data_IF_868283125319
#
_entry.id   IF_868283125319
#
_cell.length_a   1.000
_cell.length_b   1.000
_cell.length_c   1.000
_cell.angle_alpha   90.00
_cell.angle_beta   90.00
_cell.angle_gamma   90.00
#
_symmetry.space_group_name_H-M   'P 1'
#
loop_
_entity.id
_entity.type
_entity.pdbx_description
1 polymer ?
#
# COMPACT_ATOMS: atom_id res chain seq x y z
N UNK A 1 0.01 -35.85 -20.55
CA UNK A 1 -0.80 -36.03 -19.16
C UNK A 1 0.17 -34.70 -18.72
N UNK A 2 -1.25 -33.92 -18.22
CA UNK A 2 -1.25 -32.82 -17.35
C UNK A 2 -0.58 -33.31 -15.80
N UNK A 3 0.37 -33.62 -15.50
CA UNK A 3 0.70 -33.68 -13.84
C UNK A 3 0.43 -31.82 -13.32
N UNK A 4 -0.84 -31.75 -13.26
CA UNK A 4 -1.01 -30.87 -12.31
C UNK A 4 -0.68 -31.18 -11.03
N UNK A 5 0.46 -30.76 -10.18
CA UNK A 5 0.88 -30.83 -8.79
C UNK A 5 -0.01 -29.88 -8.52
N UNK A 6 -0.96 -30.11 -7.94
CA UNK A 6 -1.96 -29.97 -6.82
C UNK A 6 -1.45 -29.39 -5.15
N UNK A 7 -0.84 -27.82 -5.35
CA UNK A 7 -0.55 -27.59 -4.01
C UNK A 7 -1.72 -27.79 -3.35
N UNK A 8 -1.60 -27.86 -2.11
CA UNK A 8 -2.61 -27.87 -0.98
C UNK A 8 -3.03 -26.29 -0.94
N UNK A 9 -4.36 -26.55 -0.54
CA UNK A 9 -5.41 -25.03 -0.42
C UNK A 9 -4.54 -24.38 0.41
N UNK A 10 -4.04 -24.64 1.82
CA UNK A 10 -2.82 -24.24 2.92
C UNK A 10 -1.66 -23.69 2.34
N UNK A 11 -0.85 -24.72 1.41
CA UNK A 11 0.17 -23.71 0.09
C UNK A 11 0.08 -22.77 -0.63
N UNK A 12 -1.07 -22.74 -1.00
CA UNK A 12 -1.61 -21.63 -2.22
C UNK A 12 -2.06 -20.22 -1.31
N UNK A 13 -2.43 -20.48 0.04
CA UNK A 13 -2.71 -19.12 0.67
C UNK A 13 -1.79 -18.66 1.33
N UNK A 14 -0.33 -19.61 1.48
CA UNK A 14 0.43 -19.21 2.25
C UNK A 14 1.42 -18.27 1.15
N UNK A 15 1.82 -19.38 -0.04
CA UNK A 15 2.46 -18.54 -1.29
C UNK A 15 1.23 -17.22 -1.60
N UNK A 16 0.03 -17.17 -1.52
CA UNK A 16 -0.44 -15.92 -2.33
C UNK A 16 0.09 -15.07 -1.15
N UNK A 17 -0.61 -15.10 0.62
CA UNK A 17 0.33 -14.18 1.40
C UNK A 17 1.54 -13.29 1.22
N UNK A 18 2.59 -14.33 0.95
CA UNK A 18 4.32 -14.21 0.71
C UNK A 18 4.36 -13.60 -0.73
N UNK A 19 3.74 -13.87 -1.90
CA UNK A 19 3.71 -12.79 -3.01
C UNK A 19 3.22 -11.37 -2.31
N UNK A 20 1.89 -11.19 -2.25
CA UNK A 20 1.23 -9.94 -1.73
C UNK A 20 2.09 -9.15 -0.45
N UNK A 21 2.93 -9.94 0.32
CA UNK A 21 3.38 -9.09 0.84
C UNK A 21 4.86 -8.23 0.01
N UNK A 22 5.84 -9.46 -0.71
CA UNK A 22 6.55 -8.94 -1.27
C UNK A 22 6.18 -7.62 -2.31
N UNK A 23 5.21 -7.61 -2.61
CA UNK A 23 4.53 -6.65 -3.71
C UNK A 23 4.28 -5.22 -3.16
N UNK A 24 4.42 -5.40 -1.69
CA UNK A 24 5.21 -3.75 -1.14
C UNK A 24 6.29 -3.24 -1.24
N UNK A 25 7.19 -4.03 -1.66
CA UNK A 25 8.62 -3.91 -1.75
C UNK A 25 8.66 -2.61 -3.00
N UNK A 26 8.20 -2.72 -3.63
CA UNK A 26 8.01 -2.02 -5.25
C UNK A 26 7.99 -0.62 -5.22
N UNK A 27 6.36 -0.67 -4.42
CA UNK A 27 6.25 0.86 -3.83
C UNK A 27 6.68 1.54 -2.89
N UNK A 28 7.30 0.67 -1.85
CA UNK A 28 8.18 1.35 -1.10
C UNK A 28 9.64 2.13 -1.62
N UNK A 29 10.02 1.73 -2.76
CA UNK A 29 11.25 1.87 -3.29
C UNK A 29 10.90 3.23 -3.94
N UNK A 30 9.83 2.79 -5.14
CA UNK A 30 9.39 3.96 -5.79
C UNK A 30 8.86 5.01 -5.27
N UNK A 31 8.43 4.88 -3.81
CA UNK A 31 8.25 6.22 -3.41
C UNK A 31 9.11 6.96 -2.94
N UNK A 32 10.15 6.32 -2.37
CA UNK A 32 11.33 6.84 -1.97
C UNK A 32 12.15 7.62 -2.91
N UNK A 33 12.45 7.25 -4.32
CA UNK A 33 12.99 7.38 -5.58
C UNK A 33 12.09 8.96 -6.18
N UNK A 34 10.57 8.74 -6.13
CA UNK A 34 10.03 9.90 -6.28
C UNK A 34 10.34 11.44 -5.48
N UNK A 35 10.42 10.68 -4.54
CA UNK A 35 11.22 11.96 -3.43
C UNK A 35 12.43 12.29 -3.39
N UNK A 36 13.31 11.47 -3.89
CA UNK A 36 14.67 11.95 -4.00
C UNK A 36 14.30 13.11 -5.62
N UNK A 37 14.04 12.67 -6.25
CA UNK A 37 14.06 13.23 -7.38
C UNK A 37 13.67 14.71 -8.21
N UNK A 38 11.81 14.61 -7.40
CA UNK A 38 11.13 16.00 -7.75
C UNK A 38 11.02 16.89 -6.90
N UNK A 39 12.08 16.27 -5.57
CA UNK A 39 11.98 17.44 -3.92
C UNK A 39 11.12 17.16 -3.45
N UNK A 40 10.94 17.42 -2.19
CA UNK A 40 9.64 17.40 -1.23
C UNK A 40 8.57 17.52 -1.48
N UNK A 41 8.24 18.50 -2.01
CA UNK A 41 6.54 18.78 -2.29
C UNK A 41 5.78 18.18 -3.35
N UNK A 42 6.99 17.53 -4.89
CA UNK A 42 6.04 17.43 -5.79
C UNK A 42 6.49 15.55 -5.83
N UNK A 43 7.23 15.14 -5.13
CA UNK A 43 7.97 13.59 -4.98
C UNK A 43 6.72 13.56 -3.97
N UNK A 44 6.27 14.08 -3.24
CA UNK A 44 4.86 13.11 -2.03
C UNK A 44 3.92 13.44 -2.13
N UNK A 45 3.13 14.29 -3.54
CA UNK A 45 2.02 14.68 -3.92
C UNK A 45 1.88 13.20 -5.38
N UNK A 46 2.83 12.78 -6.06
CA UNK A 46 3.51 12.29 -6.46
C UNK A 46 3.57 10.67 -6.26
N UNK A 47 3.83 10.35 -4.72
CA UNK A 47 4.55 9.26 -4.23
C UNK A 47 2.44 8.44 -4.46
N UNK A 48 1.72 9.34 -3.55
CA UNK A 48 0.43 8.58 -3.25
C UNK A 48 -0.33 7.46 -4.15
N UNK A 49 -0.40 8.02 -5.53
CA UNK A 49 -0.88 7.30 -7.18
C UNK A 49 -0.02 5.95 -7.26
N UNK A 50 1.54 6.34 -6.78
CA UNK A 50 2.18 5.08 -7.25
C UNK A 50 1.90 4.35 -6.40
N UNK A 51 1.99 4.33 -4.85
CA UNK A 51 2.13 3.73 -4.11
C UNK A 51 0.41 2.99 -4.15
N UNK A 52 -0.25 3.30 -4.15
CA UNK A 52 -1.64 2.47 -4.40
C UNK A 52 -1.78 2.07 -5.71
N UNK A 53 -0.86 1.88 -6.61
CA UNK A 53 -0.85 1.30 -7.84
C UNK A 53 0.30 0.26 -7.39
N UNK A 54 1.23 0.12 -6.55
CA UNK A 54 1.77 -0.79 -6.52
C UNK A 54 1.89 -1.61 -5.06
N UNK A 55 1.40 -0.79 -4.37
CA UNK A 55 1.26 -1.80 -3.28
C UNK A 55 0.14 -3.03 -3.43
N UNK A 56 -0.93 -3.03 -3.96
CA UNK A 56 -1.71 -4.45 -4.25
C UNK A 56 -1.19 -4.93 -5.58
N UNK A 57 0.31 -4.90 -6.28
CA UNK A 57 0.66 -5.92 -7.34
C UNK A 57 0.98 -7.29 -7.01
N UNK A 58 1.32 -7.16 -5.29
CA UNK A 58 1.72 -8.54 -5.15
C UNK A 58 0.31 -9.69 -4.70
N UNK A 59 -0.86 -8.60 -4.57
CA UNK A 59 -2.06 -9.74 -4.45
C UNK A 59 -2.32 -9.96 -6.12
N UNK A 60 -2.45 -9.17 -7.16
CA UNK A 60 -2.78 -9.13 -8.47
C UNK A 60 -1.74 -10.62 -8.96
N UNK A 61 -0.15 -10.69 -8.84
CA UNK A 61 -0.01 -11.52 -8.95
C UNK A 61 -0.05 -12.62 -8.34
N UNK A 62 -0.08 -12.83 -6.95
CA UNK A 62 -0.94 -13.85 -6.23
C UNK A 62 -1.98 -14.59 -6.74
N UNK A 63 -2.52 -13.56 -7.29
CA UNK A 63 -4.34 -14.14 -7.89
C UNK A 63 -4.32 -14.62 -9.56
N UNK A 64 -2.86 -14.34 -10.36
CA UNK A 64 -3.35 -14.60 -11.48
C UNK A 64 -1.98 -15.97 -11.69
N UNK A 65 -1.15 -15.87 -11.26
CA UNK A 65 0.15 -17.11 -11.12
C UNK A 65 -0.81 -18.10 -10.76
N UNK A 66 -0.87 -17.86 -9.54
CA UNK A 66 -1.77 -19.18 -8.74
C UNK A 66 -3.24 -19.47 -8.53
N UNK A 67 -3.30 -20.89 -9.62
CA UNK A 67 -4.12 -20.95 -9.77
C UNK A 67 -5.68 -21.63 -8.81
N UNK A 68 -5.03 -22.15 -7.95
CA UNK A 68 -5.69 -22.74 -6.43
C UNK A 68 -5.33 -21.48 -5.70
N UNK A 69 -4.87 -20.31 -5.69
CA UNK A 69 -6.04 -20.00 -4.50
C UNK A 69 -7.85 -19.10 -4.61
N UNK A 70 -7.94 -19.68 -3.33
CA UNK A 70 -9.58 -19.30 -3.48
C UNK A 70 -9.52 -18.03 -3.76
N UNK A 71 -10.33 -17.83 -4.52
CA UNK A 71 -10.95 -16.06 -5.12
C UNK A 71 -11.76 -15.68 -4.25
N UNK A 72 -11.81 -15.94 -3.37
CA UNK A 72 -12.96 -15.85 -2.08
C UNK A 72 -12.97 -14.46 -1.92
N UNK A 73 -13.96 -13.58 -1.71
CA UNK A 73 -13.35 -11.83 -1.95
C UNK A 73 -13.16 -11.63 -0.11
N UNK A 74 -13.46 -12.51 0.55
CA UNK A 74 -12.66 -12.55 1.96
C UNK A 74 -11.47 -12.49 1.88
N UNK A 75 -10.76 -12.99 0.89
CA UNK A 75 -8.98 -13.44 1.45
C UNK A 75 -8.44 -12.61 0.38
N UNK A 76 -9.13 -11.64 -0.20
CA UNK A 76 -8.18 -10.74 -1.00
C UNK A 76 -8.22 -9.45 -0.06
N UNK A 77 -9.55 -9.02 0.44
CA UNK A 77 -9.85 -7.81 1.49
C UNK A 77 -8.55 -8.35 2.33
N UNK A 78 -8.05 -9.72 3.01
CA UNK A 78 -7.34 -10.06 4.02
C UNK A 78 -5.91 -9.46 3.38
N UNK A 79 -5.38 -10.04 2.39
CA UNK A 79 -4.18 -10.12 1.72
C UNK A 79 -3.87 -8.49 1.62
N UNK A 80 -4.80 -7.63 0.74
CA UNK A 80 -4.74 -6.15 1.13
C UNK A 80 -4.40 -5.33 1.85
N UNK A 81 -5.24 -6.00 3.48
CA UNK A 81 -5.12 -5.21 4.61
C UNK A 81 -3.59 -5.07 4.91
N UNK A 82 -3.49 -6.96 5.34
CA UNK A 82 -2.08 -7.22 5.36
C UNK A 82 -0.60 -6.53 4.31
N UNK A 83 -0.84 -6.19 3.75
CA UNK A 83 -0.07 -5.60 2.64
C UNK A 83 0.34 -4.32 3.09
N UNK A 84 -1.07 -3.69 3.50
CA UNK A 84 -1.49 -2.75 4.22
C UNK A 84 -0.73 -2.02 5.12
N UNK A 85 -0.94 -2.52 6.05
CA UNK A 85 -0.72 -2.70 7.36
C UNK A 85 1.26 -2.94 7.52
N UNK A 86 1.84 -3.72 6.12
CA UNK A 86 3.10 -3.66 6.00
C UNK A 86 3.69 -2.37 5.44
N UNK A 87 2.98 -1.98 4.52
CA UNK A 87 2.93 -0.83 3.95
C UNK A 87 3.22 0.29 4.88
N UNK A 88 2.71 0.95 5.74
CA UNK A 88 2.60 1.53 6.96
C UNK A 88 3.15 1.53 7.54
N UNK A 89 3.82 0.17 8.00
CA UNK A 89 4.94 0.17 9.13
C UNK A 89 6.09 0.20 8.29
N UNK A 90 6.42 0.30 7.19
CA UNK A 90 7.46 0.41 6.73
C UNK A 90 7.58 1.86 6.25
N UNK A 91 6.55 2.85 6.29
CA UNK A 91 6.52 4.12 5.44
C UNK A 91 6.69 5.15 6.97
N UNK A 92 6.22 5.01 7.77
CA UNK A 92 6.52 4.84 9.23
C UNK A 92 7.58 5.31 9.94
N UNK A 93 7.98 3.81 9.57
CA UNK A 93 9.60 4.07 9.87
C UNK A 93 10.34 4.78 9.47
N UNK A 94 10.20 4.56 8.03
CA UNK A 94 11.17 5.35 7.42
C UNK A 94 11.28 6.75 7.41
N UNK A 95 9.67 7.55 7.13
CA UNK A 95 9.55 8.77 7.82
C UNK A 95 9.96 9.16 9.33
N UNK A 96 10.16 8.52 10.20
CA UNK A 96 10.49 8.66 11.52
C UNK A 96 12.10 8.72 12.43
N UNK A 97 12.53 7.98 11.16
CA UNK A 97 13.82 7.57 11.25
C UNK A 97 14.84 8.69 10.49
N UNK A 98 13.94 8.57 9.11
CA UNK A 98 14.95 9.13 7.76
C UNK A 98 14.79 10.62 7.37
N UNK A 99 13.64 10.60 7.51
CA UNK A 99 13.16 12.16 7.18
C UNK A 99 13.06 12.69 8.68
N UNK A 100 12.44 12.96 9.80
CA UNK A 100 11.94 13.80 10.47
C UNK A 100 12.55 12.84 12.01
N UNK A 101 14.35 12.66 12.14
CA UNK A 101 14.70 11.59 13.14
C UNK A 101 14.93 12.73 14.43
N UNK A 102 14.78 13.68 14.58
CA UNK A 102 14.31 14.66 15.52
C UNK A 102 12.72 14.95 16.46
N UNK A 103 11.84 13.99 15.71
CA UNK A 103 10.27 14.27 16.01
C UNK A 103 9.84 14.46 17.33
N UNK A 104 8.76 15.02 17.79
CA UNK A 104 7.99 14.78 18.80
C UNK A 104 6.89 13.24 18.95
N UNK A 105 6.80 12.51 19.91
CA UNK A 105 6.22 11.32 20.57
C UNK A 105 4.70 11.99 19.74
N UNK A 106 4.29 13.03 20.05
CA UNK A 106 2.46 13.25 19.26
C UNK A 106 3.06 13.18 17.48
N UNK A 107 3.93 13.37 16.83
CA UNK A 107 4.09 13.05 15.22
C UNK A 107 4.26 11.63 15.17
N UNK A 108 4.43 10.92 16.08
CA UNK A 108 4.54 9.39 15.62
C UNK A 108 3.48 8.66 16.27
N UNK A 109 2.65 9.11 16.85
CA UNK A 109 1.23 8.57 17.22
C UNK A 109 0.29 8.79 16.49
N UNK A 110 0.77 10.02 15.87
CA UNK A 110 -0.14 10.68 15.08
C UNK A 110 0.40 9.82 13.90
N UNK A 111 1.11 9.78 13.11
CA UNK A 111 1.43 8.77 12.33
C UNK A 111 1.35 7.32 12.13
N UNK A 112 1.64 6.74 12.99
CA UNK A 112 0.93 5.46 13.48
C UNK A 112 -0.40 4.91 13.62
N UNK A 113 -1.22 5.97 14.06
CA UNK A 113 -2.63 5.83 13.78
C UNK A 113 -3.39 6.14 12.17
N UNK A 114 -2.78 7.31 11.91
CA UNK A 114 -3.65 8.40 10.97
C UNK A 114 -3.30 7.52 9.51
N UNK A 115 -1.55 7.57 9.39
CA UNK A 115 -1.36 7.22 7.91
C UNK A 115 -1.56 5.77 7.98
N UNK A 116 -1.84 4.49 9.37
CA UNK A 116 -1.63 3.13 9.07
C UNK A 116 -3.28 3.07 8.69
N UNK A 117 -4.43 4.20 9.14
CA UNK A 117 -5.76 3.88 8.96
C UNK A 117 -5.87 4.59 7.16
N UNK A 118 -5.41 5.16 7.13
CA UNK A 118 -5.57 5.80 5.67
C UNK A 118 -5.03 4.92 5.28
N UNK A 119 -4.14 3.54 5.00
CA UNK A 119 -3.56 2.77 4.24
C UNK A 119 -4.46 1.62 4.13
N UNK A 120 -4.86 1.39 5.45
CA UNK A 120 -5.99 0.21 5.64
C UNK A 120 -7.36 0.93 4.74
N UNK A 121 -7.89 1.93 4.58
CA UNK A 121 -8.98 2.37 4.19
C UNK A 121 -8.87 2.24 2.95
N UNK A 122 -7.62 2.59 2.16
CA UNK A 122 -7.36 3.00 0.51
C UNK A 122 -7.20 1.48 0.08
N UNK A 123 -6.34 0.29 0.81
CA UNK A 123 -5.91 -0.50 0.03
C UNK A 123 -7.19 -1.63 0.55
N UNK A 124 -7.92 -1.17 1.61
CA UNK A 124 -9.35 -2.13 1.03
C UNK A 124 -10.29 -1.69 0.16
N UNK A 125 -10.83 -0.52 -0.16
CA UNK A 125 -11.28 0.21 -1.17
C UNK A 125 -10.80 -0.10 -2.46
N UNK A 126 -9.44 -0.05 -2.82
CA UNK A 126 -9.00 -1.03 -4.10
C UNK A 126 -9.01 -2.33 -4.01
N UNK A 127 -9.38 -3.12 -3.09
CA UNK A 127 -9.84 -4.27 -3.11
C UNK A 127 -10.67 -5.12 -3.84
N UNK A 128 -11.97 -3.91 -3.35
CA UNK A 128 -13.06 -4.32 -4.25
C UNK A 128 -12.74 -4.04 -5.76
N UNK A 129 -11.71 -3.09 -6.33
CA UNK A 129 -11.49 -3.20 -7.91
C UNK A 129 -10.35 -4.14 -8.20
N UNK A 130 -9.72 -5.29 -7.54
CA UNK A 130 -8.63 -6.45 -7.57
C UNK A 130 -9.85 -7.26 -7.81
N UNK A 131 -11.17 -7.40 -7.16
CA UNK A 131 -11.98 -8.26 -7.16
C UNK A 131 -13.18 -7.95 -8.27
N UNK A 132 -13.02 -7.36 -8.94
CA UNK A 132 -14.38 -6.84 -10.04
C UNK A 132 -13.32 -7.17 -11.08
N UNK A 133 -12.09 -6.81 -11.35
CA UNK A 133 -10.78 -6.33 -12.14
C UNK A 133 -10.27 -7.88 -12.48
N UNK A 134 -10.35 -9.28 -11.97
CA UNK A 134 -9.66 -10.41 -11.40
C UNK A 134 -10.54 -11.27 -12.63
N UNK A 135 -12.42 -10.87 -12.26
CA UNK A 135 -13.25 -11.24 -12.83
C UNK A 135 -13.03 -11.16 -14.51
N UNK A 136 -12.46 -10.55 -15.33
CA UNK A 136 -12.18 -9.99 -16.13
C UNK A 136 -11.37 -10.76 -17.01
N UNK A 137 -10.04 -10.19 -15.89
CA UNK A 137 -8.97 -10.73 -16.59
C UNK A 137 -8.52 -12.44 -16.50
N UNK A 138 -9.00 -13.02 -15.47
CA UNK A 138 -8.78 -14.96 -14.92
C UNK A 138 -10.52 -15.48 -15.47
N UNK A 139 -11.07 -14.69 -15.56
CA UNK A 139 -12.76 -15.20 -15.91
C UNK A 139 -13.51 -15.24 -17.63
N UNK A 140 -12.55 -14.01 -17.82
CA UNK A 140 -13.23 -13.51 -19.18
C UNK A 140 -14.47 -12.88 -19.10
N UNK A 141 -15.05 -11.78 -18.16
CA UNK A 141 -16.25 -11.53 -17.95
C UNK A 141 -16.37 -10.73 -18.80
N UNK A 142 -17.40 -10.41 -19.44
CA UNK A 142 -17.78 -9.15 -20.12
C UNK A 142 -17.97 -7.97 -19.52
N UNK A 143 -17.65 -7.30 -18.35
CA UNK A 143 -17.38 -6.92 -17.92
C UNK A 143 -16.41 -6.13 -18.01
N UNK A 144 -16.16 -4.77 -18.32
CA UNK A 144 -14.82 -4.24 -18.42
C UNK A 144 -14.22 -3.69 -17.06
N UNK A 145 -13.28 -3.49 -16.48
CA UNK A 145 -12.35 -3.25 -15.60
C UNK A 145 -12.69 -1.96 -15.33
N UNK A 146 -12.78 -1.79 -14.06
CA UNK A 146 -13.21 -0.52 -13.08
C UNK A 146 -12.35 0.02 -12.47
N UNK A 147 -11.67 1.57 -12.56
CA UNK A 147 -11.18 2.24 -12.49
C UNK A 147 -11.39 3.49 -11.15
N UNK A 148 -12.81 3.29 -11.09
CA UNK A 148 -13.52 3.98 -9.71
C UNK A 148 -12.87 3.53 -8.25
N UNK A 149 -12.38 2.80 -7.87
CA UNK A 149 -12.24 2.39 -6.72
C UNK A 149 -10.50 2.69 -6.74
N UNK A 150 -9.91 2.36 -7.53
CA UNK A 150 -8.58 2.86 -7.15
C UNK A 150 -8.11 4.44 -7.64
N UNK A 151 -9.29 4.94 -8.50
CA UNK A 151 -8.74 6.75 -8.39
C UNK A 151 -9.46 7.26 -6.77
N UNK A 152 -10.35 6.31 -6.03
CA UNK A 152 -11.22 7.10 -5.31
C UNK A 152 -9.85 6.76 -3.97
N UNK A 153 -9.10 5.52 -4.11
CA UNK A 153 -7.94 5.39 -3.13
C UNK A 153 -6.64 6.23 -3.19
N UNK A 154 -6.27 6.82 -4.42
CA UNK A 154 -5.42 7.11 -4.80
C UNK A 154 -5.88 9.16 -4.49
N UNK A 155 -7.32 9.57 -5.02
CA UNK A 155 -7.74 11.14 -4.47
C UNK A 155 -7.60 11.06 -2.74
N UNK A 156 -8.14 9.84 -1.86
CA UNK A 156 -8.34 9.77 -0.14
C UNK A 156 -6.70 10.41 0.00
N UNK A 157 -5.69 9.22 -0.56
CA UNK A 157 -4.18 9.30 -0.22
C UNK A 157 -3.99 10.60 -0.19
N UNK A 158 -3.66 11.56 -1.45
CA UNK A 158 -3.25 12.41 -1.97
C UNK A 158 -3.68 13.63 -0.91
N UNK A 159 -5.09 13.61 -0.69
CA UNK A 159 -6.12 14.51 0.18
C UNK A 159 -5.26 14.80 1.58
N UNK A 160 -5.27 13.70 2.16
CA UNK A 160 -4.33 13.02 3.58
C UNK A 160 -2.96 13.78 3.24
N UNK A 161 -2.06 13.28 2.22
CA UNK A 161 -0.88 13.84 1.99
C UNK A 161 -0.99 15.28 2.07
N UNK A 162 -1.55 16.21 1.10
CA UNK A 162 -1.56 17.58 1.30
C UNK A 162 -2.20 18.15 2.76
N UNK A 163 -2.78 17.42 3.07
CA UNK A 163 -3.71 18.26 4.92
C UNK A 163 -2.44 17.90 5.89
N UNK A 164 -2.11 16.99 5.52
CA UNK A 164 -0.82 16.20 6.42
C UNK A 164 0.58 17.41 6.54
N UNK A 165 0.70 17.52 5.72
CA UNK A 165 2.28 18.21 4.87
C UNK A 165 1.57 19.82 4.70
N UNK A 166 0.81 19.96 4.74
CA UNK A 166 0.45 22.04 4.59
C UNK A 166 0.01 22.09 6.13
N UNK A 167 -1.01 21.63 6.67
CA UNK A 167 -1.48 21.87 7.65
C UNK A 167 -1.19 21.45 8.72
N UNK A 168 -0.74 20.01 9.22
CA UNK A 168 -0.27 19.19 10.61
C UNK A 168 0.80 19.42 10.70
N UNK A 169 1.71 19.05 9.51
CA UNK A 169 3.25 19.06 9.69
C UNK A 169 4.26 20.54 10.61
N UNK A 170 3.47 21.04 10.22
CA UNK A 170 4.13 22.95 10.60
C UNK A 170 3.78 22.96 12.44
N UNK A 171 2.96 21.94 12.54
CA UNK A 171 2.16 22.38 14.11
C UNK A 171 3.19 21.82 14.68
N UNK A 172 4.17 20.60 14.42
CA UNK A 172 4.83 19.90 15.24
C UNK A 172 6.47 20.53 15.12
N UNK A 173 6.59 21.14 16.03
CA UNK A 173 8.10 21.30 15.88
C UNK A 173 8.88 20.30 16.41
N UNK A 174 10.31 20.29 15.78
CA UNK A 174 11.62 19.58 15.76
C UNK A 174 11.69 19.95 17.01
N UNK A 175 12.23 18.78 17.85
CA UNK A 175 12.56 18.83 19.66
C UNK A 175 14.29 19.78 19.35
N UNK A 176 14.13 20.67 19.78
CA UNK A 176 15.35 20.98 19.84
C UNK A 176 16.16 20.64 21.23
N UNK A 177 16.42 19.07 21.28
CA UNK A 177 17.63 18.78 21.56
C UNK A 177 18.84 18.56 21.25
N UNK A 178 19.83 19.52 21.55
CA UNK A 178 21.01 19.80 20.71
C UNK A 178 21.18 18.99 19.52
N UNK A 179 21.93 19.51 18.94
CA UNK A 179 23.37 18.85 17.84
C UNK A 179 24.03 17.93 18.20
N UNK A 180 23.69 16.33 18.54
CA UNK A 180 24.90 15.64 18.14
C UNK A 180 25.42 16.19 17.11
N UNK A 181 26.74 16.06 17.31
CA UNK A 181 27.81 16.68 15.94
C UNK A 181 28.33 14.85 16.01
#
# INVERSE_FOLDING_TARGET
MDNKITSSPLISVLLGLALSLAGVLPAVFWAFLLEQNLGYLYGFLAAGPVEEVLKPLGVYVALIFLPNIPRKSFLVVVFSIICALLFASIENYVYLHFYFPKHPPELAHFRWRYCTLLHLVCSTTYSFSILKNIAYFVQKSEKKPSLVFPLVAMTVHNLYNIIVTIFIEPNFPENDVGTVV
#
